data_IF_658462427441
#
_entry.id   IF_658462427441
#
_cell.length_a   1.000
_cell.length_b   1.000
_cell.length_c   1.000
_cell.angle_alpha   90.00
_cell.angle_beta   90.00
_cell.angle_gamma   90.00
#
_symmetry.space_group_name_H-M   'P 1'
#
loop_
_entity.id
_entity.type
_entity.pdbx_description
1 polymer ?
#
# COMPACT_ATOMS: atom_id res chain seq x y z
N UNK A 1 14.57 -10.07 -2.88
CA UNK A 1 13.31 -9.51 -2.00
C UNK A 1 14.40 -7.68 -2.07
N UNK A 2 13.58 -6.55 -1.86
CA UNK A 2 14.14 -5.44 -2.27
C UNK A 2 13.46 -4.00 -1.05
N UNK A 3 13.57 -3.28 -0.88
CA UNK A 3 12.61 -2.42 -0.18
C UNK A 3 12.42 -1.56 -1.37
N UNK A 4 11.04 -0.79 -1.04
CA UNK A 4 10.16 -0.06 -1.70
C UNK A 4 11.22 1.24 -1.02
N UNK A 5 11.58 2.14 -2.48
CA UNK A 5 12.26 3.76 -2.20
C UNK A 5 11.84 4.56 -1.15
N UNK A 6 10.08 4.76 -0.98
CA UNK A 6 9.89 5.38 -0.17
C UNK A 6 9.73 4.94 1.41
N UNK A 7 10.60 3.64 1.68
CA UNK A 7 10.78 3.12 2.66
C UNK A 7 12.19 3.70 2.78
N UNK A 8 13.02 3.60 1.97
CA UNK A 8 14.54 3.98 2.21
C UNK A 8 14.69 5.63 3.41
N UNK A 9 14.13 6.53 3.41
CA UNK A 9 14.40 7.77 4.40
C UNK A 9 13.32 7.15 5.35
N UNK A 10 12.33 6.45 5.84
CA UNK A 10 11.81 6.82 7.03
C UNK A 10 13.15 5.19 7.59
N UNK A 11 13.28 4.21 6.65
CA UNK A 11 14.06 2.92 7.57
C UNK A 11 15.44 4.02 7.96
N UNK A 12 15.82 4.88 7.34
CA UNK A 12 17.14 5.57 7.67
C UNK A 12 16.96 6.51 8.87
N UNK A 13 15.89 7.07 8.70
CA UNK A 13 15.62 8.01 10.10
C UNK A 13 15.36 7.12 11.46
N UNK A 14 14.56 6.06 11.37
CA UNK A 14 14.59 5.08 12.37
C UNK A 14 15.83 4.34 13.12
N UNK A 15 16.36 4.61 12.02
CA UNK A 15 18.27 3.63 12.33
C UNK A 15 18.40 5.05 13.47
N UNK A 16 18.97 5.91 12.79
CA UNK A 16 19.60 7.20 13.60
C UNK A 16 19.30 7.70 14.82
N UNK A 17 17.95 7.73 15.11
CA UNK A 17 16.55 7.60 16.50
C UNK A 17 17.38 6.62 17.02
N UNK A 18 17.54 5.20 16.25
CA UNK A 18 17.62 3.78 17.24
C UNK A 18 19.02 4.19 17.91
N UNK A 19 20.26 4.66 17.19
CA UNK A 19 21.88 5.06 17.70
C UNK A 19 21.47 5.92 18.83
N UNK A 20 20.80 7.04 18.26
CA UNK A 20 20.52 8.53 19.18
C UNK A 20 20.13 8.05 20.57
N UNK A 21 19.58 7.34 20.96
CA UNK A 21 18.64 6.46 21.79
C UNK A 21 19.81 5.51 22.45
N UNK A 22 19.78 4.50 21.73
CA UNK A 22 20.63 3.18 22.63
C UNK A 22 22.43 3.62 23.07
N UNK A 23 22.85 4.49 22.10
CA UNK A 23 24.34 4.98 22.22
C UNK A 23 24.48 5.70 23.42
N UNK A 24 23.94 6.94 24.17
CA UNK A 24 23.89 7.67 24.72
C UNK A 24 23.13 6.45 25.87
N UNK A 25 21.96 5.70 26.41
CA UNK A 25 22.10 5.08 27.21
C UNK A 25 22.98 3.91 27.86
N UNK A 26 23.70 3.30 26.49
CA UNK A 26 24.30 2.16 26.58
C UNK A 26 25.91 2.91 27.94
N UNK A 27 25.87 4.39 27.56
CA UNK A 27 27.52 4.78 28.32
C UNK A 27 26.65 5.22 29.54
N UNK A 28 25.51 5.70 29.92
CA UNK A 28 24.81 6.53 31.28
C UNK A 28 24.29 5.21 31.75
N UNK A 29 23.41 4.46 31.56
CA UNK A 29 23.04 3.37 32.43
C UNK A 29 23.61 2.20 32.61
N UNK A 30 23.90 1.97 34.06
CA UNK A 30 24.58 0.93 34.88
C UNK A 30 23.80 -0.26 34.96
N UNK A 31 22.81 -0.26 34.36
CA UNK A 31 21.73 -1.47 34.24
C UNK A 31 21.86 -2.14 32.35
N UNK A 32 22.43 -3.33 32.63
CA UNK A 32 22.75 -4.11 31.12
C UNK A 32 20.98 -4.49 30.92
N UNK A 33 20.37 -4.92 31.49
CA UNK A 33 19.42 -4.72 31.44
C UNK A 33 18.71 -4.22 30.93
N UNK A 34 18.49 -2.95 31.27
CA UNK A 34 17.59 -1.84 30.82
C UNK A 34 17.82 -1.05 28.72
N UNK A 35 19.35 -1.39 29.40
CA UNK A 35 20.37 -1.08 27.58
C UNK A 35 20.05 -2.29 26.54
N UNK A 36 19.65 -3.46 26.73
CA UNK A 36 19.51 -4.78 25.93
C UNK A 36 17.89 -4.50 25.77
N UNK A 37 17.30 -4.45 26.52
CA UNK A 37 15.74 -4.19 26.62
C UNK A 37 15.41 -2.83 25.41
N UNK A 38 15.99 -1.51 25.20
CA UNK A 38 15.93 -0.96 24.28
C UNK A 38 16.43 -1.16 23.49
N UNK A 39 17.38 -1.69 22.91
CA UNK A 39 17.95 -2.55 22.28
C UNK A 39 17.07 -3.27 21.39
N UNK A 40 16.63 -4.35 22.21
CA UNK A 40 15.71 -5.34 21.13
C UNK A 40 14.34 -4.77 20.72
N UNK A 41 13.96 -3.83 21.75
CA UNK A 41 12.49 -2.80 21.06
C UNK A 41 12.95 -2.28 19.95
N UNK A 42 14.19 -1.29 19.45
CA UNK A 42 14.68 -0.46 18.29
C UNK A 42 14.97 -1.44 17.96
N UNK A 43 15.15 -2.49 17.90
CA UNK A 43 15.28 -3.48 16.92
C UNK A 43 14.01 -3.86 15.79
N UNK A 44 13.09 -4.32 17.26
CA UNK A 44 11.80 -4.60 16.81
C UNK A 44 10.91 -3.38 15.65
N UNK A 45 11.32 -2.32 16.14
CA UNK A 45 10.63 -1.12 15.38
C UNK A 45 11.58 -1.06 13.88
N UNK A 46 12.41 -1.17 13.76
CA UNK A 46 13.33 -0.97 12.26
C UNK A 46 13.03 -1.98 11.77
N UNK A 47 12.17 -3.49 12.18
CA UNK A 47 12.33 -4.54 11.43
C UNK A 47 10.88 -4.63 11.03
N UNK A 48 10.00 -3.76 11.99
CA UNK A 48 8.35 -3.54 11.42
C UNK A 48 8.48 -2.62 10.10
N UNK A 49 8.99 -1.56 10.09
CA UNK A 49 9.44 -0.65 8.95
C UNK A 49 10.04 -2.00 7.80
N UNK A 50 11.27 -2.00 7.76
CA UNK A 50 11.97 -3.12 7.05
C UNK A 50 10.80 -4.30 6.27
N UNK A 51 9.77 -4.75 7.05
CA UNK A 51 8.51 -5.47 6.92
C UNK A 51 8.12 -5.08 6.28
N UNK A 52 7.49 -3.81 6.52
CA UNK A 52 6.07 -2.77 5.69
C UNK A 52 6.44 -2.54 4.23
N UNK A 53 7.70 -2.04 4.05
CA UNK A 53 7.84 -1.72 3.05
C UNK A 53 8.74 -2.81 1.81
N UNK A 54 8.89 -3.72 2.37
CA UNK A 54 9.31 -4.88 1.81
C UNK A 54 8.70 -5.14 0.19
N UNK A 55 9.67 -5.30 -0.71
CA UNK A 55 8.94 -5.95 -2.07
C UNK A 55 9.71 -7.40 -2.22
N UNK A 56 8.59 -8.40 -1.78
CA UNK A 56 9.29 -9.49 -2.19
C UNK A 56 9.22 -9.79 -4.24
N UNK A 57 10.29 -10.91 -3.88
CA UNK A 57 10.09 -11.11 -5.47
C UNK A 57 9.04 -12.37 -5.42
N UNK A 58 8.30 -11.95 -6.96
CA UNK A 58 7.65 -12.77 -7.48
C UNK A 58 7.36 -13.04 -8.59
N UNK A 59 6.72 -14.43 -8.73
CA UNK A 59 6.96 -15.03 -10.23
C UNK A 59 5.09 -15.12 -10.82
N UNK A 60 4.66 -14.02 -11.44
CA UNK A 60 3.67 -13.62 -11.92
C UNK A 60 2.93 -14.17 -13.12
N UNK A 61 1.93 -15.06 -13.06
CA UNK A 61 1.31 -15.74 -14.88
C UNK A 61 0.61 -14.32 -15.18
N UNK A 62 1.59 -13.85 -16.42
CA UNK A 62 0.48 -12.64 -16.76
C UNK A 62 0.11 -13.66 -18.04
N UNK A 63 -1.89 -12.96 -18.16
CA UNK A 63 -2.62 -14.21 -18.78
C UNK A 63 -3.38 -12.90 -19.09
N UNK A 64 -3.77 -12.42 -20.61
CA UNK A 64 -4.25 -11.42 -21.00
C UNK A 64 -5.61 -11.58 -21.00
N UNK A 65 -6.73 -12.64 -20.69
CA UNK A 65 -7.65 -12.67 -20.08
C UNK A 65 -7.94 -12.89 -18.54
N UNK A 66 -7.24 -12.68 -17.94
CA UNK A 66 -7.38 -12.32 -16.39
C UNK A 66 -7.09 -11.30 -15.69
N UNK A 67 -7.47 -10.88 -14.97
CA UNK A 67 -7.82 -9.79 -13.71
C UNK A 67 -6.86 -10.41 -13.19
N UNK A 68 -5.71 -9.94 -12.39
CA UNK A 68 -5.16 -10.29 -11.20
C UNK A 68 -5.34 -9.42 -10.28
N UNK A 69 -5.35 -9.97 -8.88
CA UNK A 69 -5.05 -9.47 -7.86
C UNK A 69 -4.27 -8.01 -7.56
N UNK A 70 -4.93 -7.07 -7.78
CA UNK A 70 -3.80 -5.36 -7.31
C UNK A 70 -3.37 -5.56 -6.08
N UNK A 71 -3.75 -5.82 -5.13
CA UNK A 71 -3.12 -6.22 -3.66
C UNK A 71 -2.85 -7.28 -3.27
N UNK A 72 -1.97 -7.43 -2.07
CA UNK A 72 -1.90 -8.45 -1.07
C UNK A 72 -3.09 -8.09 0.01
N UNK A 73 -3.80 -9.27 0.25
CA UNK A 73 -4.59 -9.18 1.53
C UNK A 73 -5.46 -10.46 1.25
N UNK A 74 -7.24 -10.07 1.86
CA UNK A 74 -8.25 -10.43 2.32
C UNK A 74 -9.30 -10.03 1.44
N UNK A 75 -10.46 -10.32 0.18
CA UNK A 75 -11.73 -10.60 -0.03
C UNK A 75 -12.18 -10.23 0.90
N UNK A 76 -12.95 -9.17 1.19
CA UNK A 76 -14.03 -8.79 2.27
C UNK A 76 -15.35 -8.40 1.53
N UNK A 77 -15.43 -7.61 0.61
CA UNK A 77 -16.42 -7.63 -0.24
C UNK A 77 -16.41 -7.99 -1.44
N UNK A 78 -17.17 -8.80 -2.22
CA UNK A 78 -17.50 -8.89 -3.28
C UNK A 78 -19.25 -8.87 -3.70
N UNK A 79 -19.40 -7.05 -4.21
CA UNK A 79 -21.13 -7.44 -4.53
C UNK A 79 -21.35 -5.69 -5.64
N UNK A 80 -22.23 -6.32 -6.08
CA UNK A 80 -22.87 -5.08 -7.04
C UNK A 80 -23.20 -3.33 -6.58
N UNK A 81 -22.11 -2.53 -7.04
CA UNK A 81 -22.31 -0.73 -6.60
C UNK A 81 -22.62 0.09 -7.73
N UNK A 82 -22.88 0.94 -7.36
CA UNK A 82 -23.31 2.20 -8.51
C UNK A 82 -22.28 2.69 -7.94
N UNK A 83 -21.06 2.89 -9.59
CA UNK A 83 -19.90 3.72 -9.08
C UNK A 83 -20.37 4.33 -10.02
N UNK A 84 -20.19 6.10 -9.06
CA UNK A 84 -20.54 7.19 -9.19
C UNK A 84 -18.98 8.46 -9.59
N UNK A 85 -18.47 7.69 -9.46
CA UNK A 85 -17.16 9.37 -10.01
C UNK A 85 -16.77 8.74 -12.03
N UNK A 86 -16.13 7.75 -12.11
CA UNK A 86 -16.18 7.70 -13.38
C UNK A 86 -16.87 6.27 -14.06
N UNK A 87 -17.62 5.42 -14.08
CA UNK A 87 -18.32 4.84 -14.97
C UNK A 87 -19.75 5.23 -14.65
N UNK A 88 -20.45 5.78 -13.91
CA UNK A 88 -21.92 6.28 -13.74
C UNK A 88 -22.90 5.14 -13.61
N UNK A 89 -22.11 3.93 -13.46
CA UNK A 89 -23.37 2.39 -13.73
C UNK A 89 -23.16 1.86 -12.70
N UNK A 90 -23.86 0.82 -12.76
CA UNK A 90 -23.66 -0.72 -11.70
C UNK A 90 -22.31 -1.30 -12.27
N UNK A 91 -21.27 -1.82 -11.43
CA UNK A 91 -20.08 -2.46 -11.59
C UNK A 91 -20.41 -3.49 -10.56
N UNK A 92 -19.75 -4.33 -10.71
CA UNK A 92 -18.91 -5.77 -9.66
C UNK A 92 -17.83 -5.00 -8.93
N UNK A 93 -17.85 -4.80 -7.53
CA UNK A 93 -17.02 -4.40 -6.81
C UNK A 93 -16.03 -5.34 -5.95
N UNK A 94 -14.68 -5.83 -6.08
CA UNK A 94 -14.11 -6.40 -5.27
C UNK A 94 -13.49 -5.93 -4.15
N UNK A 95 -13.82 -5.79 -2.96
CA UNK A 95 -13.14 -5.35 -2.01
C UNK A 95 -11.72 -6.20 -1.13
N UNK A 96 -10.47 -5.50 -1.23
CA UNK A 96 -9.28 -6.12 -0.91
C UNK A 96 -8.83 -5.59 0.55
N UNK A 97 -8.70 -6.01 1.94
CA UNK A 97 -8.31 -5.42 2.84
C UNK A 97 -6.89 -6.05 3.40
N UNK A 98 -5.87 -4.89 3.33
CA UNK A 98 -4.88 -5.32 3.29
C UNK A 98 -4.60 -4.88 4.94
N UNK A 99 -4.57 -6.01 5.58
CA UNK A 99 -3.28 -5.97 6.83
C UNK A 99 -2.10 -5.33 7.51
N UNK A 100 -1.36 -4.42 8.39
CA UNK A 100 -0.28 -3.92 8.01
C UNK A 100 1.37 -5.14 8.01
N UNK A 101 0.62 -6.35 8.03
CA UNK A 101 1.26 -7.20 7.92
C UNK A 101 1.96 -7.75 6.39
N UNK A 102 0.73 -7.17 5.43
CA UNK A 102 0.82 -7.60 4.17
C UNK A 102 1.74 -6.69 3.45
N UNK A 103 2.20 -6.99 2.15
CA UNK A 103 3.03 -5.77 1.14
C UNK A 103 2.03 -4.86 0.54
N UNK A 104 2.62 -3.95 0.96
CA UNK A 104 1.37 -2.35 1.07
C UNK A 104 2.38 -2.37 -0.53
N UNK A 105 2.23 -2.79 -1.48
CA UNK A 105 2.60 -2.07 -2.78
C UNK A 105 1.68 -2.85 -3.76
N UNK A 106 0.72 -2.04 -4.61
CA UNK A 106 -0.16 -2.25 -5.48
C UNK A 106 0.60 -1.98 -6.54
N UNK A 107 -0.24 -3.60 -7.49
CA UNK A 107 -0.16 -3.72 -9.01
C UNK A 107 -0.93 -3.32 -9.78
N UNK A 108 -0.66 -3.18 -11.00
CA UNK A 108 -1.62 -3.17 -12.02
C UNK A 108 -2.13 -4.71 -12.45
N UNK A 109 -3.69 -4.50 -12.31
CA UNK A 109 -4.48 -6.18 -12.45
C UNK A 109 -4.50 -6.55 -13.86
N UNK A 110 -4.34 -5.48 -15.02
CA UNK A 110 -3.96 -5.65 -16.20
C UNK A 110 -3.24 -5.07 -16.92
N UNK A 111 -2.80 -5.45 -18.24
CA UNK A 111 -1.93 -4.37 -18.94
C UNK A 111 -2.68 -3.81 -19.47
N UNK A 112 -2.37 -2.07 -20.16
CA UNK A 112 -3.03 -1.50 -20.79
C UNK A 112 -2.58 0.26 -20.37
N UNK A 113 -3.91 1.18 -20.58
CA UNK A 113 -3.56 2.66 -20.99
C UNK A 113 -4.45 3.00 -19.60
N UNK A 114 -3.69 4.18 -19.02
CA UNK A 114 -4.55 4.92 -18.04
C UNK A 114 -5.51 5.79 -18.99
N UNK A 115 -6.48 5.78 -18.49
CA UNK A 115 -7.59 6.43 -19.14
C UNK A 115 -8.18 7.82 -18.24
N UNK A 116 -7.35 7.17 -16.70
CA UNK A 116 -8.18 8.11 -15.43
C UNK A 116 -7.87 8.24 -14.24
N UNK A 117 -7.24 9.18 -14.28
CA UNK A 117 -6.14 9.27 -12.84
C UNK A 117 -6.75 10.10 -11.43
N UNK A 118 -7.55 10.23 -10.38
CA UNK A 118 -7.72 11.01 -9.26
C UNK A 118 -7.29 10.64 -8.11
N UNK A 119 -6.33 11.78 -7.72
CA UNK A 119 -6.21 12.08 -6.38
C UNK A 119 -7.34 12.51 -5.80
N UNK A 120 -7.38 11.95 -4.29
CA UNK A 120 -8.80 12.92 -3.54
C UNK A 120 -8.16 12.98 -1.93
N UNK A 121 -7.76 14.19 -1.49
CA UNK A 121 -7.65 14.53 -0.22
C UNK A 121 -8.74 13.59 1.06
N UNK A 122 -7.94 13.46 1.92
CA UNK A 122 -9.70 12.77 3.56
C UNK A 122 -8.55 12.29 4.24
N UNK A 123 -9.42 11.65 5.16
CA UNK A 123 -8.93 11.59 6.56
C UNK A 123 -8.55 10.04 6.66
N UNK A 124 -7.68 9.63 7.66
CA UNK A 124 -7.50 8.35 8.04
C UNK A 124 -7.71 7.71 8.88
N UNK A 125 -9.22 7.00 8.67
CA UNK A 125 -10.11 6.82 9.24
C UNK A 125 -9.73 4.83 9.67
N UNK A 126 -10.28 4.49 10.09
CA UNK A 126 -9.89 2.73 10.40
C UNK A 126 -10.69 2.24 9.11
N UNK A 127 -9.81 1.31 8.66
CA UNK A 127 -10.41 0.03 7.76
C UNK A 127 -12.12 0.28 7.30
N UNK A 128 -11.98 -0.84 8.94
CA UNK A 128 -13.36 -1.29 9.41
C UNK A 128 -14.41 -0.11 9.49
N UNK A 129 -14.27 0.79 9.72
CA UNK A 129 -15.27 2.19 9.51
C UNK A 129 -16.38 2.58 8.48
N UNK A 130 -17.18 2.40 8.36
CA UNK A 130 -18.54 2.35 7.30
C UNK A 130 -18.42 3.68 6.21
N UNK A 131 -17.89 4.77 6.79
CA UNK A 131 -17.54 6.24 5.99
C UNK A 131 -15.68 6.04 5.13
N UNK A 132 -15.22 4.85 5.33
CA UNK A 132 -13.58 4.64 5.15
C UNK A 132 -13.79 5.10 3.69
N UNK A 133 -14.04 4.09 2.50
CA UNK A 133 -14.14 4.29 1.63
C UNK A 133 -14.66 5.35 0.86
N UNK A 134 -15.44 6.39 1.38
CA UNK A 134 -15.62 7.38 1.07
C UNK A 134 -15.11 9.29 1.52
N UNK A 135 -14.31 9.00 2.87
CA UNK A 135 -13.91 9.93 3.83
C UNK A 135 -12.35 10.01 4.03
N UNK A 136 -11.85 8.74 3.24
CA UNK A 136 -10.38 8.38 3.64
C UNK A 136 -9.72 9.08 2.10
N UNK A 137 -8.36 9.17 2.59
CA UNK A 137 -7.09 9.87 0.92
C UNK A 137 -7.52 8.79 0.72
N UNK A 138 -7.45 9.19 -0.84
CA UNK A 138 -7.93 7.67 -1.79
C UNK A 138 -7.15 8.33 -3.28
N UNK A 139 -7.05 7.47 -3.64
CA UNK A 139 -6.36 7.70 -5.08
C UNK A 139 -7.12 6.64 -6.49
N UNK A 140 -7.99 7.22 -7.61
CA UNK A 140 -8.64 5.92 -8.35
C UNK A 140 -8.10 6.21 -9.56
N UNK A 141 -7.56 5.31 -10.50
CA UNK A 141 -7.15 4.42 -11.60
C UNK A 141 -7.85 3.45 -12.40
N UNK A 142 -8.07 4.02 -13.71
CA UNK A 142 -8.87 3.12 -14.59
C UNK A 142 -8.06 3.05 -15.62
N UNK A 143 -7.72 1.73 -15.80
CA UNK A 143 -6.88 1.11 -17.23
C UNK A 143 -7.45 0.61 -17.75
N UNK A 144 -7.91 1.01 -19.28
CA UNK A 144 -8.18 0.19 -20.43
C UNK A 144 -7.13 -0.82 -21.02
N UNK A 145 -7.89 -1.71 -21.13
CA UNK A 145 -6.75 -2.94 -21.75
C UNK A 145 -6.99 -2.93 -23.52
N UNK A 146 -6.22 -3.95 -24.54
CA UNK A 146 -6.36 -3.80 -25.69
C UNK A 146 -7.80 -4.12 -26.01
N UNK A 147 -8.30 -4.69 -25.30
CA UNK A 147 -9.82 -5.05 -25.59
C UNK A 147 -10.79 -3.84 -25.39
N UNK A 148 -10.46 -3.20 -25.01
CA UNK A 148 -11.18 -1.55 -24.56
C UNK A 148 -12.41 -2.18 -23.59
N UNK A 149 -11.57 -3.11 -22.50
CA UNK A 149 -12.53 -3.70 -21.22
C UNK A 149 -11.89 -2.09 -20.29
N UNK A 150 -12.44 -1.60 -19.23
CA UNK A 150 -11.75 -0.77 -18.36
C UNK A 150 -12.14 -1.21 -16.99
N UNK A 151 -11.25 -1.31 -15.92
CA UNK A 151 -10.69 -1.96 -14.59
C UNK A 151 -10.71 -0.56 -14.02
N UNK A 152 -11.32 -0.12 -12.70
CA UNK A 152 -11.10 0.47 -12.43
C UNK A 152 -10.48 0.44 -10.88
N UNK A 153 -9.43 0.89 -10.51
CA UNK A 153 -8.99 0.54 -8.47
C UNK A 153 -9.11 1.95 -8.14
N UNK A 154 -9.42 1.29 -6.82
CA UNK A 154 -9.32 2.63 -5.69
C UNK A 154 -8.85 2.07 -5.20
N UNK A 155 -7.15 2.78 -4.41
CA UNK A 155 -6.47 3.34 -3.50
C UNK A 155 -7.36 3.76 -2.24
N UNK A 156 -7.39 3.26 -1.01
CA UNK A 156 -7.72 3.92 0.11
C UNK A 156 -6.84 3.65 1.31
N UNK A 157 -6.40 4.82 1.58
CA UNK A 157 -5.71 5.04 2.90
C UNK A 157 -6.24 4.15 4.00
N UNK A 158 -5.60 3.99 5.29
CA UNK A 158 -5.98 3.64 6.71
C UNK A 158 -5.27 4.67 7.68
N UNK A 159 -5.43 3.85 8.74
CA UNK A 159 -5.13 4.98 10.12
C UNK A 159 -3.74 4.55 10.24
N UNK A 160 -2.97 3.08 9.66
CA UNK A 160 -1.53 3.22 10.16
C UNK A 160 -1.02 3.71 8.64
N UNK A 161 -1.28 3.37 6.98
CA UNK A 161 -1.07 3.41 5.90
C UNK A 161 -1.35 5.10 5.12
N UNK A 162 -1.02 5.81 6.02
CA UNK A 162 -1.60 7.03 5.67
C UNK A 162 -1.65 7.76 4.26
N UNK A 163 -0.76 7.39 3.85
CA UNK A 163 -0.54 8.51 2.72
C UNK A 163 -0.28 7.53 1.50
N UNK A 164 -1.04 7.42 0.28
CA UNK A 164 -0.85 7.05 -1.43
C UNK A 164 0.31 7.82 -1.50
N UNK A 165 1.19 6.52 -2.38
CA UNK A 165 2.12 7.07 -3.26
C UNK A 165 1.61 6.62 -4.38
N UNK A 166 1.58 7.45 -5.62
CA UNK A 166 1.26 6.63 -7.11
C UNK A 166 1.85 7.37 -8.43
N UNK A 167 2.54 6.24 -9.39
CA UNK A 167 3.76 6.57 -9.92
C UNK A 167 3.06 6.63 -11.10
N UNK A 168 1.96 6.72 -11.51
CA UNK A 168 0.89 6.84 -12.81
C UNK A 168 -0.11 7.78 -13.21
N UNK A 169 0.03 8.04 -14.44
CA UNK A 169 -0.55 9.34 -14.95
C UNK A 169 -1.79 8.77 -16.17
N UNK A 170 -2.44 9.69 -16.35
CA UNK A 170 -3.14 9.35 -17.67
C UNK A 170 -2.61 9.39 -18.80
N UNK A 171 -2.59 8.62 -19.69
CA UNK A 171 -1.83 8.24 -20.85
C UNK A 171 -0.78 7.08 -20.67
N UNK A 172 -0.55 7.10 -19.60
CA UNK A 172 0.99 6.18 -19.11
C UNK A 172 0.03 4.51 -20.05
N UNK A 173 1.24 4.01 -20.44
CA UNK A 173 1.03 2.74 -20.73
C UNK A 173 1.61 1.67 -19.52
N UNK A 174 0.81 0.76 -19.42
CA UNK A 174 1.35 0.28 -17.93
C UNK A 174 0.94 -1.83 -18.33
N UNK A 175 2.39 -2.48 -17.37
CA UNK A 175 1.86 -3.72 -17.80
C UNK A 175 1.46 -4.38 -16.31
N UNK A 176 0.36 -5.57 -16.71
CA UNK A 176 0.27 -6.18 -15.58
C UNK A 176 1.10 -6.95 -14.97
N UNK A 177 0.55 -6.67 -13.52
CA UNK A 177 1.72 -7.00 -12.19
C UNK A 177 2.73 -6.21 -12.00
N UNK A 178 2.69 -5.12 -12.91
CA UNK A 178 3.52 -3.69 -12.91
C UNK A 178 3.05 -2.66 -11.70
#
# INVERSE_FOLDING_TARGET
>A
MSIHREGHGIIIVAGLIAVAINLPLAIITESVYLAVMVALLSTVVILAFVSFFRIPHRDFRIENNKIIAPADGKVVVIEQVEENEYFKDKRIQVSIFMSPANVHVNRSPVSGVVTYQKYHPGKYLVAWHPKSSEKNERNTVVIEDKDGIEILIRQIAGKLARKIRYYVAEGDSIDQAN
#
